data_IF_673560956982
#
_entry.id   IF_673560956982
#
_cell.length_a   1.000
_cell.length_b   1.000
_cell.length_c   1.000
_cell.angle_alpha   90.00
_cell.angle_beta   90.00
_cell.angle_gamma   90.00
#
_symmetry.space_group_name_H-M   'P 1'
#
loop_
_entity.id
_entity.type
_entity.pdbx_description
1 polymer ?
#
# COMPACT_ATOMS: atom_id res chain seq x y z
N UNK A 1 -16.73 16.23 12.44
CA UNK A 1 -17.27 16.98 11.01
C UNK A 1 -18.76 17.31 11.48
N UNK A 2 -18.62 18.82 10.69
CA UNK A 2 -19.84 19.02 10.57
C UNK A 2 -20.45 18.96 9.56
N UNK A 3 -21.90 18.80 9.43
CA UNK A 3 -22.63 18.33 8.19
C UNK A 3 -23.65 19.38 8.14
N UNK A 4 -24.30 20.77 8.73
CA UNK A 4 -24.85 21.29 9.04
C UNK A 4 -26.50 20.56 8.73
N UNK A 5 -26.37 18.98 9.16
CA UNK A 5 -27.89 18.36 9.39
C UNK A 5 -27.62 17.62 11.05
N UNK A 6 -28.35 18.11 12.13
CA UNK A 6 -28.07 18.14 13.64
C UNK A 6 -28.17 16.40 13.64
N UNK A 7 -29.02 15.65 12.76
CA UNK A 7 -29.19 14.02 12.57
C UNK A 7 -28.01 13.80 12.32
N UNK A 8 -27.67 13.91 11.16
CA UNK A 8 -26.36 12.94 10.84
C UNK A 8 -24.66 13.74 12.11
N UNK A 9 -25.09 14.76 12.41
CA UNK A 9 -24.06 14.70 13.14
C UNK A 9 -24.00 14.03 14.62
N UNK A 10 -24.81 14.02 14.95
CA UNK A 10 -25.43 13.05 16.30
C UNK A 10 -24.80 11.61 15.96
N UNK A 11 -25.29 11.27 14.67
CA UNK A 11 -24.93 9.71 14.24
C UNK A 11 -23.55 9.07 13.86
N UNK A 12 -22.73 10.43 13.69
CA UNK A 12 -21.86 10.27 13.46
C UNK A 12 -20.76 10.34 14.53
N UNK A 13 -21.13 11.09 15.43
CA UNK A 13 -20.50 11.08 17.20
C UNK A 13 -20.56 9.76 17.45
N UNK A 14 -22.13 8.81 17.22
CA UNK A 14 -22.10 7.63 18.21
C UNK A 14 -21.27 6.85 17.66
N UNK A 15 -21.28 6.71 16.06
CA UNK A 15 -20.28 6.34 15.38
C UNK A 15 -18.62 5.78 16.04
N UNK A 16 -18.42 7.27 16.12
CA UNK A 16 -16.90 7.91 16.47
C UNK A 16 -16.55 7.16 18.16
N UNK A 17 -17.66 7.31 18.76
CA UNK A 17 -17.05 6.69 20.06
C UNK A 17 -17.06 5.07 19.90
N UNK A 18 -17.33 4.67 19.23
CA UNK A 18 -17.07 3.14 19.29
C UNK A 18 -16.23 2.73 17.85
N UNK A 19 -15.93 3.32 16.92
CA UNK A 19 -14.68 3.46 16.39
C UNK A 19 -13.37 3.50 17.06
N UNK A 20 -12.49 2.63 16.55
CA UNK A 20 -10.96 2.41 17.23
C UNK A 20 -9.62 3.06 16.19
N UNK A 21 -8.56 3.01 16.68
CA UNK A 21 -7.68 3.59 16.26
C UNK A 21 -7.51 5.03 15.97
N UNK A 22 -6.33 5.80 15.54
CA UNK A 22 -6.15 6.81 15.05
C UNK A 22 -7.26 7.97 14.22
N UNK A 23 -7.31 9.40 14.10
CA UNK A 23 -8.11 10.03 13.62
C UNK A 23 -8.23 9.47 12.27
N UNK A 24 -7.18 9.36 11.48
CA UNK A 24 -7.11 8.87 10.39
C UNK A 24 -7.55 8.06 9.89
N UNK A 25 -8.09 6.52 10.86
CA UNK A 25 -7.83 5.41 10.86
C UNK A 25 -9.89 5.42 10.87
N UNK A 26 -10.12 6.23 11.82
CA UNK A 26 -11.40 6.72 12.20
C UNK A 26 -12.07 7.56 11.00
N UNK A 27 -11.85 8.25 10.75
CA UNK A 27 -12.04 9.44 9.48
C UNK A 27 -12.54 8.70 8.13
N UNK A 28 -11.88 7.64 7.81
CA UNK A 28 -12.34 6.95 6.72
C UNK A 28 -13.68 6.38 7.08
N UNK A 29 -13.94 5.39 7.95
CA UNK A 29 -15.52 5.20 8.40
C UNK A 29 -16.48 6.24 8.55
N UNK A 30 -16.13 7.48 8.87
CA UNK A 30 -16.81 8.53 9.57
C UNK A 30 -17.16 9.65 7.82
N UNK A 31 -16.10 9.50 7.18
CA UNK A 31 -16.53 10.17 5.68
C UNK A 31 -17.44 9.13 5.16
N UNK A 32 -17.57 7.91 4.98
CA UNK A 32 -18.34 6.70 4.29
C UNK A 32 -19.45 6.86 4.94
N UNK A 33 -19.95 7.08 5.97
CA UNK A 33 -21.29 6.86 6.17
C UNK A 33 -21.64 8.21 6.52
N UNK A 34 -20.97 9.72 6.69
CA UNK A 34 -21.31 10.82 6.28
C UNK A 34 -21.79 11.40 4.15
N UNK A 35 -21.06 10.18 4.06
CA UNK A 35 -21.22 11.10 2.25
C UNK A 35 -22.46 10.08 2.15
N UNK A 36 -22.83 8.82 2.42
CA UNK A 36 -24.30 7.68 2.02
C UNK A 36 -25.13 8.37 2.81
N UNK A 37 -25.16 9.49 3.71
CA UNK A 37 -25.78 10.09 4.40
C UNK A 37 -26.82 11.60 4.04
N UNK A 38 -25.39 11.97 3.47
CA UNK A 38 -25.80 13.66 2.13
C UNK A 38 -26.55 13.06 1.54
N UNK A 39 -25.75 12.15 1.15
CA UNK A 39 -26.49 11.59 -0.83
C UNK A 39 -28.16 11.27 -0.54
N UNK A 40 -28.46 10.40 0.80
CA UNK A 40 -29.55 10.37 0.92
C UNK A 40 -30.19 11.78 1.25
N UNK A 41 -30.42 12.63 2.11
CA UNK A 41 -30.37 13.48 2.08
C UNK A 41 -30.87 14.72 1.09
N UNK A 42 -29.72 14.60 0.10
CA UNK A 42 -29.75 15.52 -0.68
C UNK A 42 -31.06 14.89 -1.95
N UNK A 43 -31.04 13.73 -2.08
CA UNK A 43 -31.91 12.80 -2.93
C UNK A 43 -33.42 12.89 -2.25
N UNK A 44 -33.92 13.22 -1.34
CA UNK A 44 -35.51 12.86 -0.47
C UNK A 44 -36.06 14.73 -0.59
N UNK A 45 -37.10 14.19 -0.81
CA UNK A 45 -38.03 15.83 -0.67
C UNK A 45 -37.74 16.10 0.84
N UNK A 46 -37.89 17.56 0.98
CA UNK A 46 -37.76 18.35 2.10
C UNK A 46 -38.89 18.15 2.87
N UNK A 47 -40.00 17.29 2.44
CA UNK A 47 -41.18 16.40 3.55
C UNK A 47 -41.00 15.43 4.27
N UNK A 48 -40.34 14.47 3.34
CA UNK A 48 -39.69 12.91 3.90
C UNK A 48 -38.21 13.16 3.95
N UNK A 49 -38.02 13.93 4.01
CA UNK A 49 -35.90 13.53 4.46
C UNK A 49 -35.34 13.49 5.77
N UNK A 50 -36.66 13.64 7.12
CA UNK A 50 -36.23 13.11 8.63
C UNK A 50 -36.62 11.74 8.21
N UNK A 51 -37.52 10.69 7.81
CA UNK A 51 -37.82 9.58 7.60
C UNK A 51 -36.92 8.64 6.73
N UNK A 52 -36.32 9.38 5.71
CA UNK A 52 -35.93 8.94 4.82
C UNK A 52 -34.21 9.35 5.34
N UNK A 53 -33.74 9.44 6.05
CA UNK A 53 -32.54 10.09 6.95
C UNK A 53 -32.35 9.01 8.28
N UNK A 54 -33.64 8.44 8.92
CA UNK A 54 -34.30 7.79 9.75
C UNK A 54 -33.78 5.91 9.34
N UNK A 55 -34.50 5.78 8.02
CA UNK A 55 -34.24 4.64 7.35
C UNK A 55 -32.65 4.41 7.02
N UNK A 56 -32.02 5.00 5.98
CA UNK A 56 -30.45 5.56 6.05
C UNK A 56 -29.78 5.09 6.89
N UNK A 57 -30.19 5.41 8.10
CA UNK A 57 -29.13 4.95 9.73
C UNK A 57 -29.62 3.97 9.98
N UNK A 58 -30.64 3.59 9.73
CA UNK A 58 -31.06 1.60 9.94
C UNK A 58 -30.21 1.12 9.04
N UNK A 59 -30.25 1.06 7.79
CA UNK A 59 -29.90 0.46 6.37
C UNK A 59 -28.28 0.68 6.57
N UNK A 60 -27.57 1.60 6.84
CA UNK A 60 -26.09 1.43 7.42
C UNK A 60 -25.76 0.70 8.54
N UNK A 61 -26.62 0.86 9.29
CA UNK A 61 -26.34 -0.01 10.52
C UNK A 61 -26.33 0.66 12.18
N UNK A 62 -26.16 -0.34 13.00
CA UNK A 62 -26.18 0.47 14.37
C UNK A 62 -24.70 0.89 14.47
N UNK A 63 -24.71 2.29 15.55
CA UNK A 63 -23.07 2.51 15.71
C UNK A 63 -22.21 1.29 16.56
N UNK A 64 -22.75 0.26 17.12
CA UNK A 64 -21.98 -0.57 18.20
C UNK A 64 -21.61 -1.57 17.44
N UNK A 65 -22.45 -2.31 15.89
CA UNK A 65 -22.17 -3.07 15.07
C UNK A 65 -20.74 -2.80 14.37
N UNK A 66 -21.18 -1.22 13.43
CA UNK A 66 -20.28 -1.02 12.66
C UNK A 66 -18.91 -0.43 13.68
N UNK A 67 -18.59 -0.47 14.79
CA UNK A 67 -17.77 -0.79 15.68
C UNK A 67 -16.88 -1.39 15.78
N UNK A 68 -18.07 -2.96 16.13
CA UNK A 68 -17.34 -3.94 15.79
C UNK A 68 -16.84 -4.69 14.97
N UNK A 69 -17.40 -4.39 13.84
CA UNK A 69 -17.20 -4.91 11.74
C UNK A 69 -15.93 -4.00 11.58
N UNK A 70 -15.46 -3.01 12.10
CA UNK A 70 -14.30 -2.24 12.14
C UNK A 70 -13.66 -2.48 13.00
N UNK A 71 -13.65 -3.03 13.81
CA UNK A 71 -12.31 -4.02 15.31
C UNK A 71 -11.73 -5.00 14.47
N UNK A 72 -13.02 -5.66 14.06
CA UNK A 72 -12.40 -7.12 13.26
C UNK A 72 -11.76 -6.71 12.04
N UNK A 73 -11.90 -5.77 11.26
CA UNK A 73 -11.35 -5.81 10.01
C UNK A 73 -9.67 -5.12 10.90
N UNK A 74 -9.88 -4.32 11.28
CA UNK A 74 -8.52 -3.73 11.86
C UNK A 74 -7.73 -4.80 12.50
N UNK A 75 -8.26 -5.77 13.54
CA UNK A 75 -7.47 -6.95 13.97
C UNK A 75 -6.58 -8.04 12.59
N UNK A 76 -7.55 -8.30 11.84
CA UNK A 76 -7.49 -8.92 10.61
C UNK A 76 -5.85 -8.31 9.80
N UNK A 77 -6.10 -7.03 9.56
CA UNK A 77 -5.00 -6.31 9.01
C UNK A 77 -3.94 -6.43 9.91
N UNK A 78 -3.88 -6.40 11.39
CA UNK A 78 -2.67 -6.06 11.94
C UNK A 78 -1.82 -8.02 12.25
N UNK A 79 -3.19 -8.82 12.08
CA UNK A 79 -2.33 -10.02 11.98
C UNK A 79 -1.72 -10.53 10.74
N UNK A 80 -2.51 -10.16 9.63
CA UNK A 80 -1.90 -10.61 8.41
C UNK A 80 -0.55 -9.74 8.66
N UNK A 81 -0.45 -8.35 8.83
CA UNK A 81 0.67 -7.56 8.71
C UNK A 81 1.76 -8.04 9.42
N UNK A 82 1.76 -8.53 10.76
CA UNK A 82 2.11 -9.00 11.81
C UNK A 82 2.76 -10.49 11.08
N UNK A 83 2.11 -11.30 10.57
CA UNK A 83 2.22 -12.94 9.96
C UNK A 83 3.55 -12.55 8.74
N UNK A 84 3.33 -11.40 7.94
CA UNK A 84 4.11 -11.18 6.63
C UNK A 84 5.42 -10.22 6.95
N UNK A 85 5.71 -9.40 7.50
CA UNK A 85 6.92 -8.60 8.43
C UNK A 85 7.70 -9.24 8.99
N UNK A 86 6.92 -9.65 10.04
CA UNK A 86 7.72 -10.58 11.45
C UNK A 86 8.81 -11.26 10.88
N UNK A 87 8.21 -12.57 10.24
CA UNK A 87 9.24 -13.49 9.75
C UNK A 87 10.49 -13.28 8.83
N UNK A 88 9.66 -12.13 7.73
CA UNK A 88 10.72 -11.04 6.81
C UNK A 88 12.22 -10.32 7.98
N UNK A 89 11.74 -9.56 8.70
CA UNK A 89 12.81 -8.92 9.58
C UNK A 89 13.25 -10.34 10.78
N UNK A 90 12.92 -10.65 10.96
CA UNK A 90 13.39 -11.93 11.64
C UNK A 90 14.61 -12.51 10.93
N UNK A 91 14.35 -12.99 9.76
CA UNK A 91 15.44 -13.67 8.46
C UNK A 91 16.28 -12.60 8.30
N UNK A 92 16.11 -10.60 8.43
CA UNK A 92 16.96 -10.38 7.93
C UNK A 92 17.71 -10.10 8.93
N UNK A 93 17.45 -10.20 10.22
CA UNK A 93 18.42 -9.87 11.17
C UNK A 93 18.88 -11.09 11.74
N UNK A 94 18.80 -12.57 11.31
CA UNK A 94 19.21 -13.86 11.40
C UNK A 94 20.32 -13.58 10.38
N UNK A 95 20.02 -13.37 9.56
CA UNK A 95 21.48 -13.27 8.09
C UNK A 95 22.45 -12.24 8.30
N UNK A 96 21.81 -10.94 8.95
CA UNK A 96 22.81 -9.64 9.72
C UNK A 96 23.87 -9.95 10.58
N UNK A 97 22.74 -10.98 11.86
CA UNK A 97 24.02 -11.35 13.10
C UNK A 97 24.63 -12.19 12.41
N UNK A 98 23.86 -13.48 11.52
CA UNK A 98 24.89 -14.73 11.10
C UNK A 98 26.37 -14.27 10.18
N UNK A 99 26.05 -13.28 9.35
CA UNK A 99 27.28 -12.36 8.68
C UNK A 99 28.01 -11.80 9.71
N UNK A 100 27.84 -11.82 10.92
CA UNK A 100 29.08 -10.84 11.77
C UNK A 100 29.76 -11.77 12.59
N UNK A 101 28.98 -12.36 13.38
CA UNK A 101 29.45 -14.13 14.36
C UNK A 101 29.76 -15.15 13.65
N UNK A 102 29.52 -15.05 12.39
CA UNK A 102 30.04 -16.36 11.62
C UNK A 102 29.26 -17.68 11.77
N UNK A 103 29.06 -18.75 11.50
CA UNK A 103 28.61 -19.91 11.58
C UNK A 103 28.62 -20.65 12.49
N UNK A 104 30.06 -20.96 12.97
CA UNK A 104 30.50 -21.89 14.22
C UNK A 104 29.59 -20.76 15.59
N UNK A 105 29.90 -19.44 15.84
CA UNK A 105 28.93 -19.08 16.76
C UNK A 105 27.39 -19.55 16.65
N UNK A 106 27.01 -19.43 15.71
CA UNK A 106 25.72 -19.68 15.15
C UNK A 106 25.84 -21.18 15.93
N UNK A 107 26.74 -22.08 15.68
CA UNK A 107 26.07 -23.93 15.91
C UNK A 107 25.73 -23.46 17.66
N UNK A 108 27.10 -23.05 18.13
CA UNK A 108 27.64 -23.24 19.45
C UNK A 108 26.33 -22.63 20.27
N UNK A 109 25.30 -21.41 20.19
CA UNK A 109 24.80 -20.52 20.72
C UNK A 109 22.74 -21.34 20.30
N UNK A 110 23.17 -22.33 19.34
CA UNK A 110 21.11 -22.41 18.42
C UNK A 110 20.14 -21.71 19.19
N UNK A 111 20.44 -21.89 20.75
CA UNK A 111 18.82 -21.67 20.79
C UNK A 111 18.56 -19.83 21.17
N UNK A 112 19.68 -19.31 21.74
CA UNK A 112 19.86 -18.00 21.81
C UNK A 112 19.43 -17.18 20.68
N UNK A 113 20.19 -17.96 18.95
CA UNK A 113 19.24 -17.72 17.90
C UNK A 113 18.44 -17.99 17.98
N UNK A 114 17.78 -18.61 17.69
CA UNK A 114 16.47 -19.15 18.47
C UNK A 114 14.99 -17.75 18.78
N UNK A 115 15.74 -17.99 20.19
CA UNK A 115 14.71 -17.07 21.12
C UNK A 115 15.02 -15.64 20.11
N UNK A 116 16.05 -14.74 19.96
CA UNK A 116 16.30 -13.63 19.29
C UNK A 116 15.52 -13.66 18.06
N UNK A 117 15.56 -14.66 17.43
CA UNK A 117 14.82 -14.46 16.02
C UNK A 117 13.02 -14.66 15.99
N UNK A 118 12.22 -15.74 17.36
CA UNK A 118 11.49 -15.24 18.17
C UNK A 118 10.88 -14.01 18.28
N UNK A 119 12.10 -13.36 19.25
CA UNK A 119 11.23 -12.16 19.69
C UNK A 119 11.80 -11.29 18.65
N UNK A 120 12.16 -10.85 17.41
CA UNK A 120 12.34 -9.91 16.88
C UNK A 120 11.30 -10.36 15.66
N UNK A 121 10.71 -11.30 15.63
CA UNK A 121 9.72 -11.95 14.46
C UNK A 121 8.44 -11.34 15.55
N UNK A 122 7.92 -11.35 16.55
CA UNK A 122 7.07 -10.90 17.46
C UNK A 122 6.74 -9.32 17.51
N UNK A 123 7.84 -8.69 17.73
CA UNK A 123 8.22 -7.60 18.55
C UNK A 123 8.34 -6.80 17.00
N UNK A 124 9.28 -7.31 16.24
CA UNK A 124 8.32 -6.60 14.84
C UNK A 124 7.04 -6.68 14.22
N UNK A 125 6.84 -7.67 14.05
CA UNK A 125 5.58 -7.96 13.31
C UNK A 125 4.00 -7.24 13.97
N UNK A 126 4.31 -7.74 15.72
CA UNK A 126 3.37 -6.88 16.46
C UNK A 126 3.01 -5.54 16.00
N UNK A 127 4.15 -4.82 16.18
CA UNK A 127 4.49 -3.60 16.25
C UNK A 127 3.90 -2.70 14.84
N UNK A 128 4.68 -3.47 13.83
CA UNK A 128 4.28 -2.94 12.28
C UNK A 128 2.49 -3.36 11.76
N UNK A 129 2.17 -4.56 12.79
CA UNK A 129 0.70 -4.77 12.59
C UNK A 129 0.32 -3.63 13.34
N UNK A 130 -0.03 -3.36 14.66
CA UNK A 130 -0.39 -2.92 14.77
C UNK A 130 -0.53 -1.18 14.56
N UNK A 131 1.01 -1.22 13.99
CA UNK A 131 1.02 0.57 13.20
C UNK A 131 -0.11 0.86 12.44
N UNK A 132 0.01 -0.65 11.69
CA UNK A 132 -0.67 0.03 9.84
C UNK A 132 -2.06 -0.28 10.59
N UNK A 133 -2.84 -1.11 11.42
CA UNK A 133 -3.94 -1.30 11.80
C UNK A 133 -4.65 -0.38 12.54
N UNK A 134 -4.02 0.12 13.52
CA UNK A 134 -4.77 1.53 14.33
C UNK A 134 -3.83 2.88 14.25
N UNK A 135 -2.18 3.34 13.74
CA UNK A 135 -2.20 4.34 13.28
C UNK A 135 -1.97 5.16 12.05
N UNK A 136 -1.60 3.97 11.26
CA UNK A 136 -1.26 4.45 9.80
C UNK A 136 -2.95 4.10 9.49
N UNK A 137 -3.93 4.99 8.90
CA UNK A 137 -4.84 4.70 7.68
C UNK A 137 -4.85 3.31 6.93
N UNK A 138 -4.12 2.66 7.02
CA UNK A 138 -4.37 1.53 5.87
C UNK A 138 -5.73 0.80 5.35
N UNK A 139 -5.97 1.35 4.15
CA UNK A 139 -7.46 1.47 3.26
C UNK A 139 -7.95 -0.61 3.63
N UNK A 140 -8.96 -0.10 4.52
CA UNK A 140 -9.97 -1.31 3.92
C UNK A 140 -9.50 -1.69 2.31
N UNK A 141 -9.14 -3.42 2.38
CA UNK A 141 -9.66 -3.72 0.94
C UNK A 141 -11.18 -3.56 0.61
N UNK A 142 -11.18 -2.98 -0.76
CA UNK A 142 -12.48 -2.30 -0.71
C UNK A 142 -13.15 -3.61 -0.82
N UNK A 143 -14.20 -3.68 -0.12
CA UNK A 143 -15.48 -4.70 -0.09
C UNK A 143 -15.64 -4.17 -1.94
N UNK A 144 -15.95 -4.73 -2.67
CA UNK A 144 -16.53 -4.51 -4.11
C UNK A 144 -17.42 -3.38 -3.86
N UNK A 145 -17.21 -2.32 -3.84
CA UNK A 145 -18.19 -0.88 -4.75
C UNK A 145 -18.27 -1.61 -5.96
N UNK A 146 -19.25 -1.83 -6.46
CA UNK A 146 -19.51 -2.33 -7.94
C UNK A 146 -19.41 -0.89 -8.87
N UNK A 147 -18.22 -0.69 -9.30
CA UNK A 147 -18.18 0.03 -10.35
C UNK A 147 -18.68 -0.05 -12.05
N UNK A 148 -20.14 0.41 -11.76
CA UNK A 148 -21.25 0.93 -12.98
C UNK A 148 -19.75 1.26 -13.85
N UNK A 149 -19.84 0.90 -15.20
CA UNK A 149 -18.98 1.53 -16.39
C UNK A 149 -19.53 2.58 -16.71
N UNK A 150 -18.90 3.80 -15.74
CA UNK A 150 -19.02 5.27 -16.31
C UNK A 150 -18.44 4.97 -17.86
N UNK A 151 -19.74 5.90 -18.73
CA UNK A 151 -19.96 6.03 -20.15
C UNK A 151 -18.50 6.97 -20.54
N UNK A 152 -17.57 7.18 -19.63
CA UNK A 152 -16.31 8.32 -19.61
C UNK A 152 -15.33 7.55 -20.12
N UNK A 153 -15.02 7.48 -21.37
CA UNK A 153 -13.66 6.81 -21.89
C UNK A 153 -12.80 7.29 -21.34
N UNK A 154 -12.32 8.02 -20.25
CA UNK A 154 -11.18 8.65 -19.25
C UNK A 154 -11.33 8.08 -18.15
N UNK A 155 -10.15 7.57 -17.67
CA UNK A 155 -9.97 7.04 -16.09
C UNK A 155 -8.71 7.64 -15.95
N UNK A 156 -8.61 8.14 -14.26
CA UNK A 156 -7.18 8.42 -13.70
C UNK A 156 -7.09 7.76 -12.98
N UNK A 157 -5.33 6.59 -12.75
CA UNK A 157 -5.27 6.43 -11.38
C UNK A 157 -5.01 7.06 -10.85
N UNK A 158 -5.33 7.41 -9.90
CA UNK A 158 -5.52 8.40 -8.16
C UNK A 158 -4.79 7.23 -7.48
N UNK A 159 -3.52 7.36 -7.36
CA UNK A 159 -2.72 6.50 -5.82
C UNK A 159 -3.59 7.66 -4.45
N UNK A 160 -4.22 6.60 -3.65
CA UNK A 160 -4.97 7.25 -2.26
C UNK A 160 -4.23 8.64 -2.00
N UNK A 161 -4.21 9.40 -1.43
CA UNK A 161 -3.53 10.51 -0.54
C UNK A 161 -2.92 9.65 0.85
N UNK A 162 -3.51 8.96 1.06
CA UNK A 162 -3.07 7.62 2.20
C UNK A 162 -1.82 7.26 1.68
N UNK A 163 -1.93 6.19 1.05
CA UNK A 163 -0.59 5.86 -0.05
C UNK A 163 0.56 6.55 -0.52
N UNK A 164 0.06 8.14 -0.60
CA UNK A 164 1.08 8.76 -0.90
C UNK A 164 1.69 9.61 -0.16
N UNK A 165 1.36 9.69 1.43
CA UNK A 165 1.64 9.91 3.02
C UNK A 165 2.42 8.72 3.31
N UNK A 166 2.17 7.32 3.32
CA UNK A 166 2.51 6.15 3.62
C UNK A 166 4.40 6.14 2.81
N UNK A 167 4.40 6.43 1.30
CA UNK A 167 5.72 6.85 0.66
C UNK A 167 6.14 7.59 1.53
N UNK A 168 5.84 8.78 1.71
CA UNK A 168 6.72 9.91 2.21
C UNK A 168 7.11 9.63 3.64
N UNK A 169 6.52 8.84 4.13
CA UNK A 169 6.65 8.32 5.46
C UNK A 169 8.19 7.20 5.77
N UNK A 170 7.62 6.37 4.36
CA UNK A 170 9.07 5.31 4.42
C UNK A 170 10.28 6.10 3.46
N UNK A 171 9.76 7.27 2.60
CA UNK A 171 11.75 7.75 2.52
C UNK A 171 11.85 8.85 3.62
N UNK A 172 11.21 9.33 4.43
CA UNK A 172 11.43 9.76 5.67
C UNK A 172 12.09 8.65 6.89
N UNK A 173 12.13 7.96 6.66
CA UNK A 173 12.51 6.38 7.31
C UNK A 173 14.00 5.85 6.65
N UNK A 174 13.65 5.96 5.07
CA UNK A 174 14.76 4.75 4.75
C UNK A 174 15.81 5.41 4.27
N UNK A 175 15.88 7.21 3.46
CA UNK A 175 16.72 7.88 3.38
C UNK A 175 18.08 8.33 4.81
N UNK A 176 17.44 8.40 6.23
CA UNK A 176 18.76 8.57 7.12
C UNK A 176 19.23 7.31 7.30
N UNK A 177 18.68 6.21 7.53
CA UNK A 177 19.35 4.73 7.50
C UNK A 177 19.94 4.76 6.24
N UNK A 178 19.90 5.01 4.85
CA UNK A 178 20.63 5.10 3.69
C UNK A 178 21.76 5.68 4.10
N UNK A 179 21.44 7.06 4.49
CA UNK A 179 23.02 7.80 5.06
C UNK A 179 23.80 6.85 5.91
N UNK A 180 23.31 6.47 6.83
CA UNK A 180 24.05 5.85 8.36
C UNK A 180 24.80 4.54 7.73
N UNK A 181 23.88 3.68 6.83
CA UNK A 181 24.49 2.75 6.25
C UNK A 181 25.73 2.84 5.03
N UNK A 182 25.76 4.25 4.27
CA UNK A 182 26.70 5.04 3.46
C UNK A 182 28.23 4.97 4.09
N UNK A 183 27.50 5.23 5.12
CA UNK A 183 29.04 6.20 6.17
C UNK A 183 29.34 4.79 6.99
N UNK A 184 29.14 4.12 7.17
CA UNK A 184 29.40 2.89 7.92
C UNK A 184 30.76 2.19 6.85
N UNK A 185 29.99 2.44 5.10
CA UNK A 185 31.66 2.33 4.40
C UNK A 185 32.76 2.77 4.73
N UNK A 186 32.43 3.86 5.23
CA UNK A 186 33.83 4.60 5.62
C UNK A 186 34.41 4.76 7.13
N UNK A 187 33.52 3.83 7.77
CA UNK A 187 34.14 2.93 9.12
C UNK A 187 33.22 4.05 10.13
N UNK A 188 32.67 5.03 9.72
CA UNK A 188 31.51 6.30 10.89
C UNK A 188 30.50 5.98 11.33
N UNK A 189 30.35 5.40 12.45
CA UNK A 189 29.29 5.35 13.31
C UNK A 189 28.94 6.72 14.19
N UNK A 190 27.61 7.10 13.45
CA UNK A 190 27.39 8.20 13.94
C UNK A 190 26.30 7.76 15.25
N UNK A 191 25.56 6.80 15.54
CA UNK A 191 24.87 6.34 16.88
C UNK A 191 25.32 5.30 17.52
N UNK A 192 25.82 5.95 19.24
CA UNK A 192 26.28 5.09 20.02
C UNK A 192 25.61 3.97 20.03
N UNK A 193 26.11 2.90 20.35
CA UNK A 193 25.50 1.59 20.39
C UNK A 193 24.79 0.51 19.13
N UNK A 194 24.49 1.67 17.72
CA UNK A 194 24.45 1.23 16.24
C UNK A 194 25.90 1.11 15.66
N UNK A 195 26.74 -0.03 15.94
CA UNK A 195 28.34 0.28 15.08
C UNK A 195 28.40 -0.31 13.85
N UNK A 196 27.58 0.08 12.72
CA UNK A 196 27.29 -0.15 11.59
C UNK A 196 29.23 -1.09 11.20
N UNK A 197 30.12 0.06 11.25
CA UNK A 197 31.15 -0.61 10.96
C UNK A 197 31.87 -1.71 11.59
N UNK A 198 31.44 -2.47 12.56
CA UNK A 198 31.15 -3.58 13.16
C UNK A 198 30.59 -4.90 12.13
N UNK A 199 29.95 -4.76 11.14
CA UNK A 199 29.48 -5.33 10.56
C UNK A 199 30.29 -5.77 9.64
N UNK A 200 30.30 -7.19 8.89
CA UNK A 200 31.26 -6.96 7.89
C UNK A 200 30.80 -6.42 6.68
N UNK A 201 31.57 -6.03 5.82
CA UNK A 201 31.37 -5.06 5.01
C UNK A 201 30.20 -5.54 3.58
N UNK A 202 29.77 -7.28 3.27
CA UNK A 202 28.96 -7.55 2.18
C UNK A 202 27.55 -7.39 2.98
N UNK A 203 27.40 -7.20 4.17
CA UNK A 203 26.72 -7.48 5.17
C UNK A 203 25.98 -5.62 5.12
N UNK A 204 26.83 -4.78 5.10
CA UNK A 204 26.46 -3.47 5.01
C UNK A 204 25.88 -3.21 3.89
N UNK A 205 26.90 -3.47 2.72
CA UNK A 205 26.23 -3.87 1.33
C UNK A 205 25.38 -4.51 1.43
N UNK A 206 25.06 -5.44 1.50
CA UNK A 206 23.45 -6.11 1.20
C UNK A 206 22.33 -4.99 2.01
N UNK A 207 22.39 -4.74 2.92
CA UNK A 207 21.35 -3.89 3.76
C UNK A 207 21.01 -2.30 3.13
N UNK A 208 22.16 -1.90 2.47
CA UNK A 208 22.34 -0.52 1.63
C UNK A 208 21.70 -0.59 0.25
N UNK A 209 21.96 -2.29 -0.15
CA UNK A 209 20.75 -2.37 -1.75
C UNK A 209 19.62 -2.58 -1.09
N UNK A 210 19.30 -3.05 -0.29
CA UNK A 210 17.66 -3.33 0.41
C UNK A 210 17.13 -2.01 0.49
N UNK A 211 17.75 -0.89 1.27
CA UNK A 211 17.33 0.03 1.67
C UNK A 211 17.43 1.25 0.33
N UNK A 212 18.71 1.06 -0.44
CA UNK A 212 18.48 1.92 -1.97
C UNK A 212 17.34 1.38 -2.51
N UNK A 213 16.83 -0.07 -2.77
CA UNK A 213 15.45 -0.46 -3.41
C UNK A 213 13.92 0.14 -2.62
N UNK A 214 13.72 0.25 -1.40
CA UNK A 214 12.85 0.87 -0.46
C UNK A 214 12.82 2.27 -1.05
N UNK A 215 13.85 3.43 -0.91
CA UNK A 215 13.47 4.46 -1.09
C UNK A 215 13.28 4.63 -2.92
N UNK A 216 13.75 4.14 -3.81
CA UNK A 216 13.55 3.87 -4.86
C UNK A 216 12.27 3.66 -5.09
N UNK A 217 11.92 2.57 -4.57
CA UNK A 217 10.45 1.88 -4.25
C UNK A 217 9.42 3.54 -4.33
N UNK A 218 9.85 3.99 -2.87
CA UNK A 218 8.98 5.01 -2.50
C UNK A 218 8.56 6.00 -3.71
N UNK A 219 9.83 6.46 -4.08
CA UNK A 219 10.17 7.82 -4.75
C UNK A 219 9.53 7.34 -5.87
N UNK A 220 9.24 6.09 -6.96
CA UNK A 220 8.87 5.62 -8.17
C UNK A 220 6.78 5.95 -7.61
N UNK A 221 7.15 5.57 -6.21
CA UNK A 221 4.87 5.40 -5.87
C UNK A 221 4.79 6.93 -5.42
N UNK A 222 5.37 7.85 -5.19
CA UNK A 222 5.17 9.48 -5.67
C UNK A 222 5.37 9.90 -6.76
N UNK A 223 5.98 9.73 -7.46
CA UNK A 223 5.91 10.70 -8.82
C UNK A 223 4.87 9.67 -10.07
N UNK A 224 4.22 8.20 -9.80
CA UNK A 224 3.52 7.51 -10.86
C UNK A 224 2.63 7.96 -10.85
N UNK A 225 2.52 8.05 -12.45
CA UNK A 225 0.81 8.56 -12.93
C UNK A 225 0.60 7.84 -13.98
N UNK A 226 -0.77 7.39 -13.64
CA UNK A 226 -1.16 6.33 -15.35
C UNK A 226 -2.60 7.14 -15.17
N UNK A 227 -2.87 7.33 -16.32
CA UNK A 227 -4.37 7.85 -17.19
C UNK A 227 -4.55 7.28 -18.52
N UNK A 228 -5.98 6.55 -18.76
CA UNK A 228 -6.54 6.48 -19.99
C UNK A 228 -7.09 7.21 -20.69
N UNK A 229 -6.92 7.86 -21.62
CA UNK A 229 -7.41 8.91 -22.42
C UNK A 229 -7.76 8.66 -24.05
N UNK A 230 -8.81 8.62 -24.68
CA UNK A 230 -8.95 8.15 -26.26
C UNK A 230 -8.47 7.05 -26.72
N UNK A 231 -8.42 5.96 -25.30
CA UNK A 231 -7.78 4.27 -26.24
C UNK A 231 -5.94 4.74 -26.34
N UNK A 232 -5.42 5.83 -25.41
CA UNK A 232 -3.99 5.86 -25.20
C UNK A 232 -4.22 5.58 -23.60
N UNK A 233 -3.04 4.74 -23.18
CA UNK A 233 -2.51 4.58 -21.54
C UNK A 233 -1.46 5.65 -21.58
N UNK A 234 -1.50 6.76 -21.15
CA UNK A 234 -0.59 7.76 -20.69
C UNK A 234 0.05 7.27 -19.46
N UNK A 235 1.27 6.78 -19.25
CA UNK A 235 2.16 6.51 -18.20
C UNK A 235 3.45 7.12 -17.74
N UNK A 236 3.45 8.18 -16.84
CA UNK A 236 4.59 8.61 -16.10
C UNK A 236 4.99 8.28 -15.28
N UNK A 237 6.33 8.59 -15.12
CA UNK A 237 7.68 8.10 -13.92
C UNK A 237 8.43 9.27 -13.79
N UNK A 238 9.40 9.47 -13.04
CA UNK A 238 10.47 9.74 -12.68
C UNK A 238 11.39 10.03 -14.37
N UNK A 239 11.05 10.80 -15.01
CA UNK A 239 12.21 11.28 -16.02
C UNK A 239 12.12 10.86 -17.10
N UNK A 240 10.44 9.78 -17.11
CA UNK A 240 10.15 8.91 -18.40
C UNK A 240 8.63 9.04 -18.56
N UNK A 241 7.97 9.65 -20.07
CA UNK A 241 6.81 9.23 -20.26
C UNK A 241 6.92 8.07 -21.23
N UNK A 242 5.46 7.51 -21.32
CA UNK A 242 4.96 6.78 -21.67
C UNK A 242 3.41 6.31 -22.62
N UNK A 243 3.44 6.38 -23.76
CA UNK A 243 2.51 6.50 -24.66
C UNK A 243 1.71 5.34 -25.38
N UNK A 244 1.09 4.50 -24.62
CA UNK A 244 0.91 3.09 -25.47
C UNK A 244 -0.95 2.97 -26.27
N UNK A 245 -0.93 3.29 -27.16
CA UNK A 245 -1.71 3.28 -28.08
C UNK A 245 -2.48 1.65 -27.58
N UNK A 246 -4.28 1.18 -27.50
CA UNK A 246 -4.33 0.18 -27.36
C UNK A 246 -4.62 -1.24 -28.08
N UNK A 247 -4.16 -0.70 -29.51
CA UNK A 247 -4.17 -1.59 -30.07
C UNK A 247 -2.52 -1.81 -30.55
N UNK A 248 -1.89 -1.29 -29.68
CA UNK A 248 0.13 -1.40 -29.91
C UNK A 248 0.13 -2.44 -28.73
N UNK A 249 -0.62 -2.93 -28.05
CA UNK A 249 -0.55 -3.80 -26.93
C UNK A 249 -0.95 -5.57 -27.55
N UNK A 250 0.66 -6.24 -26.76
CA UNK A 250 0.31 -7.32 -27.40
C UNK A 250 0.20 -8.32 -26.26
N UNK A 251 0.40 -8.29 -25.00
CA UNK A 251 0.28 -8.85 -23.82
C UNK A 251 0.61 -8.06 -22.23
N UNK A 252 -0.29 -9.03 -21.76
CA UNK A 252 -0.13 -8.29 -20.33
C UNK A 252 0.08 -9.45 -19.71
N UNK A 253 1.31 -9.90 -18.56
CA UNK A 253 1.40 -11.01 -17.68
C UNK A 253 1.98 -10.25 -16.54
N UNK A 254 1.53 -11.78 -15.38
CA UNK A 254 2.39 -11.10 -13.94
C UNK A 254 3.74 -11.69 -14.32
N UNK A 255 4.83 -10.77 -13.84
CA UNK A 255 6.27 -11.14 -13.78
C UNK A 255 6.27 -12.50 -12.11
N UNK A 256 7.29 -13.11 -12.58
CA UNK A 256 7.32 -14.19 -11.69
C UNK A 256 7.78 -13.64 -10.46
N UNK A 257 7.40 -14.25 -9.14
CA UNK A 257 7.72 -13.84 -7.73
C UNK A 257 8.85 -13.32 -7.47
N UNK A 258 10.33 -14.14 -7.76
CA UNK A 258 11.58 -13.77 -7.95
C UNK A 258 11.99 -12.09 -8.36
N UNK A 259 11.17 -12.26 -9.86
CA UNK A 259 11.31 -10.92 -10.84
C UNK A 259 10.43 -9.85 -9.85
N UNK A 260 9.35 -10.07 -8.57
CA UNK A 260 9.01 -8.84 -8.24
C UNK A 260 9.65 -9.06 -7.13
N UNK A 261 10.39 -9.61 -6.46
CA UNK A 261 10.91 -9.60 -5.27
C UNK A 261 12.37 -8.80 -5.35
N UNK A 262 13.10 -9.12 -6.74
CA UNK A 262 13.74 -7.75 -7.10
C UNK A 262 13.39 -6.39 -7.96
N UNK A 263 12.30 -6.22 -7.62
CA UNK A 263 11.67 -4.58 -8.22
C UNK A 263 11.88 -4.17 -7.34
N UNK A 264 11.61 -3.09 -7.95
CA UNK A 264 11.94 -1.57 -7.62
C UNK A 264 10.42 -0.90 -7.23
N UNK A 265 9.21 -1.85 -7.49
CA UNK A 265 7.90 -1.38 -7.44
C UNK A 265 6.69 -2.10 -6.08
N UNK A 266 6.32 -0.91 -5.93
CA UNK A 266 5.40 -2.04 -5.07
C UNK A 266 4.19 -2.24 -5.44
N UNK A 267 3.49 -3.25 -4.39
CA UNK A 267 1.96 -3.79 -5.57
C UNK A 267 2.32 -5.00 -6.23
N UNK A 268 1.25 -5.61 -6.85
CA UNK A 268 0.79 -6.31 -7.58
C UNK A 268 1.35 -5.46 -9.30
N UNK A 269 2.57 -6.25 -9.51
CA UNK A 269 2.77 -5.97 -11.04
C UNK A 269 2.63 -6.49 -12.13
N UNK A 270 2.33 -6.11 -13.17
CA UNK A 270 2.03 -6.20 -14.37
C UNK A 270 2.67 -5.92 -15.67
N UNK A 271 3.59 -6.77 -16.22
CA UNK A 271 3.91 -6.82 -17.23
C UNK A 271 3.15 -6.34 -18.59
N UNK A 272 3.59 -5.45 -19.03
CA UNK A 272 3.02 -4.86 -20.48
C UNK A 272 4.16 -5.09 -21.55
N UNK A 273 3.73 -5.71 -22.59
CA UNK A 273 4.59 -5.84 -23.87
C UNK A 273 3.59 -5.02 -25.28
N UNK A 274 4.25 -4.22 -25.77
CA UNK A 274 3.74 -3.89 -26.90
C UNK A 274 4.77 -3.66 -27.97
N UNK A 275 4.02 -3.05 -29.15
CA UNK A 275 4.63 -3.01 -30.63
C UNK A 275 5.18 -1.25 -30.75
N UNK A 276 6.22 -0.98 -31.13
CA UNK A 276 6.08 0.51 -30.85
C UNK A 276 5.87 0.45 -33.09
N UNK A 277 5.59 1.86 -33.28
CA UNK A 277 5.39 1.95 -34.41
C UNK A 277 6.83 1.65 -35.63
N UNK A 278 7.72 1.63 -35.26
CA UNK A 278 9.43 0.48 -35.95
C UNK A 278 8.90 -1.07 -36.09
N UNK A 279 7.83 -1.71 -35.25
CA UNK A 279 8.18 -2.64 -35.21
C UNK A 279 8.85 -3.19 -33.84
N UNK A 280 8.90 -2.59 -33.31
CA UNK A 280 10.22 -3.44 -31.86
C UNK A 280 9.35 -3.45 -31.11
N UNK A 281 9.12 -4.79 -30.14
CA UNK A 281 9.10 -5.01 -28.77
C UNK A 281 9.67 -4.44 -27.83
N UNK A 282 8.48 -3.37 -27.13
CA UNK A 282 9.32 -3.03 -25.77
C UNK A 282 8.67 -3.51 -24.34
N UNK A 283 9.06 -3.36 -23.60
CA UNK A 283 8.68 -3.79 -22.09
C UNK A 283 8.34 -2.64 -20.81
N UNK A 284 6.82 -2.77 -20.06
CA UNK A 284 6.59 -1.89 -19.38
C UNK A 284 6.51 -2.64 -17.94
N UNK A 285 6.61 -2.77 -16.45
CA UNK A 285 6.55 -3.35 -15.89
C UNK A 285 5.42 -2.36 -14.94
N UNK A 286 3.90 -2.25 -14.93
CA UNK A 286 3.17 -1.35 -14.01
C UNK A 286 2.78 -1.99 -12.82
N UNK A 287 2.79 -1.02 -11.55
CA UNK A 287 2.66 -1.54 -9.95
C UNK A 287 1.28 -1.32 -10.01
N UNK A 288 0.49 -1.78 -9.75
CA UNK A 288 -0.79 -1.92 -9.66
C UNK A 288 -1.37 -2.12 -7.96
N UNK A 289 -1.27 -1.23 -7.25
CA UNK A 289 -1.54 -2.03 -6.12
C UNK A 289 -3.49 -1.44 -5.86
N UNK A 290 -3.02 -2.23 -4.41
CA UNK A 290 -5.01 -2.24 -4.00
C UNK A 290 -5.55 -0.89 -3.91
N UNK A 291 -4.14 -0.20 -3.24
CA UNK A 291 -4.63 1.35 -2.95
C UNK A 291 -5.10 2.54 -4.19
N UNK A 292 -4.63 2.01 -5.36
CA UNK A 292 -5.17 2.75 -6.69
C UNK A 292 -6.55 2.84 -7.17
N UNK A 293 -7.34 4.13 -7.07
CA UNK A 293 -8.61 4.56 -7.26
C UNK A 293 -8.44 3.85 -9.09
N UNK A 294 -9.47 3.13 -9.69
CA UNK A 294 -9.18 2.69 -11.18
C UNK A 294 -8.57 1.49 -10.82
N UNK A 295 -7.90 1.08 -10.42
CA UNK A 295 -6.92 -0.27 -10.80
C UNK A 295 -7.29 -1.26 -11.12
N UNK A 296 -8.29 -1.78 -10.88
CA UNK A 296 -9.09 -3.06 -11.41
C UNK A 296 -9.39 -2.67 -12.78
N UNK A 297 -10.02 -1.40 -12.89
CA UNK A 297 -10.63 -0.98 -14.26
C UNK A 297 -9.49 -0.83 -15.44
N UNK A 298 -8.32 -0.57 -14.80
CA UNK A 298 -6.93 -0.41 -16.03
C UNK A 298 -6.60 -1.89 -16.12
N UNK A 299 -6.73 -2.67 -15.37
CA UNK A 299 -6.46 -4.51 -15.40
C UNK A 299 -7.09 -4.66 -16.47
N UNK A 300 -8.48 -4.58 -16.54
CA UNK A 300 -9.25 -4.93 -16.84
C UNK A 300 -9.63 -4.44 -18.62
N UNK A 301 -9.29 -3.03 -18.74
CA UNK A 301 -8.68 -2.42 -19.73
C UNK A 301 -7.35 -3.28 -21.08
N UNK A 302 -6.69 -2.83 -20.01
CA UNK A 302 -5.03 -4.13 -20.39
C UNK A 302 -5.06 -5.27 -21.12
N UNK A 303 -5.97 -6.10 -20.15
CA UNK A 303 -6.28 -7.31 -20.51
C UNK A 303 -7.24 -7.85 -21.94
N UNK A 304 -8.16 -6.67 -22.20
CA UNK A 304 -9.11 -6.47 -23.10
C UNK A 304 -7.93 -6.10 -24.48
N UNK A 305 -7.41 -5.16 -24.28
CA UNK A 305 -6.18 -4.36 -25.29
C UNK A 305 -5.68 -5.75 -26.09
N UNK A 306 -4.85 -6.66 -24.75
CA UNK A 306 -4.23 -7.40 -25.41
C UNK A 306 -4.79 -8.94 -25.77
N UNK A 307 -6.06 -8.88 -25.27
CA UNK A 307 -7.00 -10.08 -25.93
C UNK A 307 -7.31 -9.74 -27.29
N UNK A 308 -7.57 -8.45 -27.92
CA UNK A 308 -7.83 -8.16 -29.11
C UNK A 308 -6.62 -8.20 -30.42
N UNK A 309 -5.53 -8.06 -29.29
CA UNK A 309 -4.41 -8.08 -30.68
C UNK A 309 -3.88 -9.24 -30.91
N UNK A 310 -4.04 -10.53 -30.29
CA UNK A 310 -3.26 -11.81 -30.32
C UNK A 310 -3.85 -12.69 -31.75
N UNK A 311 -4.81 -11.79 -32.51
CA UNK A 311 -4.89 -12.62 -33.69
C UNK A 311 -3.91 -11.80 -34.68
#
# INVERSE_FOLDING_TARGET
>A
MRTHEPTIDQYLQQINQHLIGSRAVRSHTLNEARDFLLDVAASARPEDKAAALAEAMQEYGSPGHIGKEQRKERHQICIKIALLSGPIFAVLMLLTMLLQAGVAQMLSAWQTWLLVFFTNMLLFGLGMGASFAYLIAFPATPSQAGHTPAADNRFEMICRPVSRKISWMMLAVFVPFEILLLLALFGIDLIPGLEFSRLRLPAVLLLAFINFKNITASLNALWFKAYVEHDILHVQRLGRSWQLRRQDILAVTRPSLLRQFFSIQFGQQQQITWQTATGQKQQLTLSISADVINGDRLVAWLESAAHENRH
#
